data_IF_197818043786
#
_entry.id   IF_197818043786
#
_cell.length_a   1.000
_cell.length_b   1.000
_cell.length_c   1.000
_cell.angle_alpha   90.00
_cell.angle_beta   90.00
_cell.angle_gamma   90.00
#
_symmetry.space_group_name_H-M   'P 1'
#
loop_
_entity.id
_entity.type
_entity.pdbx_description
1 polymer ?
#
# COMPACT_ATOMS: atom_id res chain seq x y z
N UNK A 1 9.38 1.83 27.70
CA UNK A 1 9.20 1.59 25.73
C UNK A 1 10.57 0.30 26.19
N UNK A 2 11.94 0.79 26.81
CA UNK A 2 12.53 -0.66 26.63
C UNK A 2 12.33 -1.86 27.37
N UNK A 3 11.30 -1.93 28.00
CA UNK A 3 11.14 -3.23 29.28
C UNK A 3 10.38 -3.92 28.59
N UNK A 4 9.08 -3.27 27.00
CA UNK A 4 8.09 -3.74 25.96
C UNK A 4 9.28 -4.71 25.22
N UNK A 5 9.86 -3.71 24.74
CA UNK A 5 10.64 -4.07 23.77
C UNK A 5 11.30 -5.78 24.11
N UNK A 6 12.36 -5.42 25.39
CA UNK A 6 12.95 -6.54 25.77
C UNK A 6 11.95 -7.80 26.39
N UNK A 7 10.89 -7.59 26.84
CA UNK A 7 9.18 -8.57 26.99
C UNK A 7 9.26 -9.56 25.89
N UNK A 8 9.23 -8.80 24.44
CA UNK A 8 8.31 -9.45 23.58
C UNK A 8 9.55 -9.99 22.58
N UNK A 9 11.14 -9.54 22.84
CA UNK A 9 11.90 -10.78 22.36
C UNK A 9 12.59 -11.46 23.34
N UNK A 10 12.25 -11.85 24.65
CA UNK A 10 12.62 -12.56 25.68
C UNK A 10 12.39 -13.93 24.81
N UNK A 11 13.56 -15.08 25.37
CA UNK A 11 13.72 -16.72 25.18
C UNK A 11 14.12 -17.48 26.47
N UNK A 12 13.90 -18.29 26.72
CA UNK A 12 14.06 -18.97 27.82
C UNK A 12 13.82 -20.86 27.53
N UNK A 13 14.47 -21.12 28.63
CA UNK A 13 14.27 -22.86 28.22
C UNK A 13 12.94 -23.50 27.66
N UNK A 14 12.12 -22.46 28.31
CA UNK A 14 10.91 -23.72 27.80
C UNK A 14 10.13 -22.81 26.74
N UNK A 15 10.58 -22.13 26.36
CA UNK A 15 9.83 -20.75 25.27
C UNK A 15 11.42 -20.21 24.70
N UNK A 16 11.60 -21.24 23.76
CA UNK A 16 13.55 -21.40 22.70
C UNK A 16 12.91 -20.29 21.88
N UNK A 17 11.65 -19.11 21.10
CA UNK A 17 12.41 -18.56 19.85
C UNK A 17 10.98 -17.33 21.00
N UNK A 18 11.69 -16.41 20.65
CA UNK A 18 10.77 -14.91 20.99
C UNK A 18 8.96 -14.66 20.12
N UNK A 19 8.56 -14.29 21.40
CA UNK A 19 6.70 -13.79 20.17
C UNK A 19 7.12 -12.87 19.23
N UNK A 20 8.20 -12.10 18.99
CA UNK A 20 8.38 -11.34 17.61
C UNK A 20 8.81 -12.44 16.60
N UNK A 21 9.90 -13.16 17.17
CA UNK A 21 9.89 -14.52 15.41
C UNK A 21 8.66 -15.12 15.36
N UNK A 22 7.73 -15.73 16.18
CA UNK A 22 6.30 -16.06 16.02
C UNK A 22 5.32 -15.17 14.74
N UNK A 23 5.72 -13.68 15.62
CA UNK A 23 4.27 -12.85 14.69
C UNK A 23 5.01 -12.61 13.49
N UNK A 24 6.17 -11.95 13.53
CA UNK A 24 7.24 -11.30 12.48
C UNK A 24 6.64 -12.30 10.99
N UNK A 25 6.73 -11.41 9.67
CA UNK A 25 6.68 -12.18 8.39
C UNK A 25 7.23 -11.17 7.72
N UNK A 26 8.49 -11.28 7.96
CA UNK A 26 9.96 -10.23 7.16
C UNK A 26 10.57 -11.04 6.39
N UNK A 27 10.48 -11.97 6.52
CA UNK A 27 11.39 -12.57 5.30
C UNK A 27 10.92 -12.37 4.10
N UNK A 28 11.90 -11.96 2.91
CA UNK A 28 12.05 -11.60 1.79
C UNK A 28 11.90 -12.88 1.04
N UNK A 29 12.68 -13.99 1.25
CA UNK A 29 12.39 -14.89 0.59
C UNK A 29 11.03 -15.66 0.06
N UNK A 30 10.55 -15.59 -1.22
CA UNK A 30 9.76 -15.78 -1.74
C UNK A 30 9.74 -17.22 -2.45
N UNK A 31 10.76 -17.61 -2.62
CA UNK A 31 11.41 -18.11 -3.83
C UNK A 31 10.25 -19.30 -4.12
N UNK A 32 9.78 -20.32 -3.08
CA UNK A 32 8.50 -21.00 -3.16
C UNK A 32 7.34 -20.57 -3.63
N UNK A 33 7.19 -19.29 -3.23
CA UNK A 33 5.89 -18.75 -4.02
C UNK A 33 5.87 -18.10 -4.90
N UNK A 34 7.12 -17.89 -5.59
CA UNK A 34 7.29 -17.75 -7.22
C UNK A 34 7.54 -18.36 -7.99
N UNK A 35 8.23 -19.75 -7.50
CA UNK A 35 8.15 -20.79 -8.28
C UNK A 35 6.31 -21.57 -8.48
N UNK A 36 5.49 -21.27 -7.80
CA UNK A 36 4.64 -21.84 -8.09
C UNK A 36 3.51 -20.15 -9.07
N UNK A 37 4.34 -19.53 -9.54
CA UNK A 37 4.22 -18.63 -10.36
C UNK A 37 2.80 -17.45 -9.33
N UNK A 38 3.26 -17.88 -7.93
CA UNK A 38 2.21 -16.80 -7.33
C UNK A 38 2.61 -15.28 -7.52
N UNK A 39 1.41 -14.48 -7.44
CA UNK A 39 1.41 -12.98 -7.60
C UNK A 39 0.63 -12.14 -6.09
N UNK A 40 1.59 -11.36 -6.09
CA UNK A 40 0.39 -10.41 -4.43
C UNK A 40 0.79 -9.14 -5.03
N UNK A 41 -0.31 -8.46 -4.37
CA UNK A 41 -0.35 -6.98 -4.26
C UNK A 41 -0.35 -6.62 -3.17
N UNK A 42 0.71 -5.77 -2.62
CA UNK A 42 0.42 -4.82 -1.15
C UNK A 42 -0.35 -3.58 -1.66
N UNK A 43 -1.24 -3.51 -0.45
CA UNK A 43 -1.88 -1.80 -0.39
C UNK A 43 -1.82 -1.64 1.20
N UNK A 44 -1.28 0.05 1.14
CA UNK A 44 -1.31 0.68 2.68
C UNK A 44 -1.81 1.88 2.64
N UNK A 45 -2.54 2.47 3.42
CA UNK A 45 -3.22 3.95 3.81
C UNK A 45 -2.09 4.98 4.47
N UNK A 46 -1.73 5.75 3.57
CA UNK A 46 -0.87 6.83 4.00
C UNK A 46 -0.84 7.62 5.43
N UNK A 47 -1.96 7.26 5.46
CA UNK A 47 -2.44 8.03 6.89
C UNK A 47 -2.90 6.64 7.94
N UNK A 48 -2.56 5.62 7.99
CA UNK A 48 -3.07 4.52 8.70
C UNK A 48 -2.59 4.84 10.51
N UNK A 49 -3.55 5.20 11.42
CA UNK A 49 -2.41 5.41 12.73
C UNK A 49 -2.29 4.19 13.71
N UNK A 50 -2.66 2.88 13.16
CA UNK A 50 -2.41 1.85 13.61
C UNK A 50 -0.89 1.08 13.21
N UNK A 51 -0.43 0.91 11.90
CA UNK A 51 0.85 0.25 11.50
C UNK A 51 1.08 1.35 10.30
N UNK A 52 2.60 1.92 10.62
CA UNK A 52 3.49 2.77 9.84
C UNK A 52 3.52 2.47 8.31
N UNK A 53 3.10 2.68 7.25
CA UNK A 53 3.32 2.81 6.28
C UNK A 53 4.62 2.45 5.02
N UNK A 54 5.33 3.08 6.27
CA UNK A 54 7.14 2.98 6.27
C UNK A 54 7.53 0.98 6.34
N UNK A 55 7.00 0.41 7.39
CA UNK A 55 7.01 -0.76 7.49
C UNK A 55 6.90 -1.56 6.15
N UNK A 56 5.60 -1.78 5.85
CA UNK A 56 5.76 -2.13 4.55
C UNK A 56 6.14 -2.01 3.21
N UNK A 57 6.45 -0.41 3.23
CA UNK A 57 7.49 0.09 2.18
C UNK A 57 8.88 -0.43 2.11
N UNK A 58 9.68 -0.42 3.44
CA UNK A 58 10.92 -1.22 3.40
C UNK A 58 10.84 -2.55 3.21
N UNK A 59 9.78 -3.49 3.94
CA UNK A 59 9.64 -4.67 3.26
C UNK A 59 9.65 -5.13 1.42
N UNK A 60 9.10 -4.15 0.96
CA UNK A 60 8.83 -4.06 -0.21
C UNK A 60 9.91 -3.55 -1.26
N UNK A 61 11.03 -2.44 -0.39
CA UNK A 61 11.99 -2.26 -0.94
C UNK A 61 13.41 -3.17 -0.58
N UNK A 62 12.97 -3.89 0.44
CA UNK A 62 14.02 -5.36 0.76
C UNK A 62 14.18 -6.19 -0.03
N UNK A 63 12.86 -6.38 -0.41
CA UNK A 63 12.29 -7.66 -1.31
C UNK A 63 12.85 -7.40 -2.55
N UNK A 64 12.98 -5.90 -3.62
CA UNK A 64 13.30 -5.43 -4.27
C UNK A 64 14.50 -5.74 -4.85
N UNK A 65 15.32 -4.94 -3.70
CA UNK A 65 16.96 -5.55 -3.37
C UNK A 65 17.55 -6.68 -3.59
N UNK A 66 16.71 -7.69 -2.82
CA UNK A 66 16.90 -9.10 -3.29
C UNK A 66 16.68 -9.31 -4.62
N UNK A 67 15.51 -9.43 -5.04
CA UNK A 67 14.93 -10.05 -6.44
C UNK A 67 15.46 -9.11 -7.76
N UNK A 68 15.46 -7.87 -7.88
CA UNK A 68 15.70 -6.78 -8.49
C UNK A 68 14.23 -6.29 -9.37
N UNK A 69 14.53 -6.52 -10.78
CA UNK A 69 14.02 -6.05 -11.44
C UNK A 69 13.03 -7.30 -11.98
N UNK A 70 13.13 -8.39 -11.05
CA UNK A 70 12.29 -9.73 -11.02
C UNK A 70 11.10 -9.10 -10.11
N UNK A 71 11.38 -8.38 -9.44
CA UNK A 71 10.09 -7.79 -8.08
C UNK A 71 8.16 -7.79 -8.86
N UNK A 72 9.17 -6.93 -9.98
CA UNK A 72 8.11 -6.29 -10.74
C UNK A 72 7.32 -7.93 -11.24
N UNK A 73 7.63 -8.88 -11.59
CA UNK A 73 7.23 -9.84 -12.00
C UNK A 73 6.01 -10.75 -11.72
N UNK A 74 5.78 -10.23 -10.16
CA UNK A 74 5.29 -10.78 -9.17
C UNK A 74 4.89 -10.08 -8.07
N UNK A 75 5.20 -9.03 -7.82
CA UNK A 75 4.71 -8.39 -6.27
C UNK A 75 4.28 -6.86 -7.32
N UNK A 76 3.80 -6.20 -6.49
CA UNK A 76 3.38 -4.58 -6.74
C UNK A 76 2.99 -3.93 -5.24
N UNK A 77 3.10 -2.87 -5.20
CA UNK A 77 2.83 -2.25 -3.76
C UNK A 77 1.81 -1.09 -4.28
N UNK A 78 0.76 -0.28 -3.40
CA UNK A 78 0.21 0.60 -3.87
C UNK A 78 -0.27 1.10 -2.64
N UNK A 79 0.22 2.62 -1.99
CA UNK A 79 0.28 3.30 -1.32
C UNK A 79 -1.01 4.37 -1.54
N UNK A 80 -2.08 4.52 -0.63
CA UNK A 80 -3.25 5.03 -0.87
C UNK A 80 -3.40 6.09 -0.33
N UNK A 81 -2.95 7.61 -0.72
CA UNK A 81 -3.07 8.93 0.43
C UNK A 81 -4.01 8.72 1.12
N UNK A 82 -4.23 9.25 2.31
CA UNK A 82 -5.10 10.11 2.98
C UNK A 82 -5.86 8.51 3.58
N UNK A 83 -5.79 7.38 3.50
CA UNK A 83 -6.37 6.12 3.54
C UNK A 83 -6.05 5.70 5.12
N UNK A 84 -6.97 5.87 5.92
CA UNK A 84 -6.85 5.12 7.50
C UNK A 84 -6.59 3.71 7.24
N UNK A 85 -6.22 2.81 8.56
CA UNK A 85 -6.35 1.63 8.33
C UNK A 85 -7.04 0.85 7.80
N UNK A 86 -7.30 0.49 6.52
CA UNK A 86 -7.90 -0.63 5.19
C UNK A 86 -9.18 0.09 5.24
N UNK A 87 -9.26 1.37 4.97
CA UNK A 87 -10.52 2.10 4.47
C UNK A 87 -10.58 3.91 5.21
N UNK A 88 -11.55 4.24 4.80
CA UNK A 88 -11.44 5.59 5.36
C UNK A 88 -10.30 6.60 4.99
N UNK A 89 -10.54 7.98 5.62
CA UNK A 89 -9.76 8.94 6.00
C UNK A 89 -10.20 10.13 5.46
N UNK A 90 -9.56 11.31 5.77
CA UNK A 90 -10.34 12.69 5.09
C UNK A 90 -9.25 13.04 3.96
N UNK A 91 -10.43 12.86 2.95
CA UNK A 91 -9.98 13.26 1.60
C UNK A 91 -9.53 12.21 0.87
N UNK A 92 -9.67 10.56 1.31
CA UNK A 92 -9.08 9.25 0.51
C UNK A 92 -9.94 8.91 -0.37
N UNK A 93 -9.64 8.22 -1.03
CA UNK A 93 -10.25 7.91 -2.23
C UNK A 93 -9.89 5.96 -2.16
N UNK A 94 -10.62 5.40 -1.29
CA UNK A 94 -10.07 4.07 -0.59
C UNK A 94 -11.23 3.47 -1.42
N UNK A 95 -11.91 3.32 -2.31
CA UNK A 95 -13.02 2.14 -3.20
C UNK A 95 -11.93 1.81 -4.20
N UNK A 96 -11.20 1.09 -4.61
CA UNK A 96 -10.69 0.30 -5.39
C UNK A 96 -10.93 -1.01 -5.70
N UNK A 97 -10.44 -1.96 -6.44
CA UNK A 97 -10.69 -3.35 -6.63
C UNK A 97 -9.27 -4.03 -6.92
N UNK A 98 -8.80 -4.59 -6.07
CA UNK A 98 -7.36 -5.23 -5.91
C UNK A 98 -7.79 -6.96 -6.13
N UNK A 99 -9.00 -7.61 -6.00
CA UNK A 99 -9.35 -8.57 -6.38
C UNK A 99 -9.31 -8.61 -7.67
N UNK A 100 -10.22 -7.78 -8.47
CA UNK A 100 -10.43 -7.91 -9.87
C UNK A 100 -8.40 -7.92 -10.74
N UNK A 101 -7.86 -6.79 -10.11
CA UNK A 101 -6.55 -6.85 -10.04
C UNK A 101 -5.51 -8.35 -10.05
N UNK A 102 -5.37 -8.56 -8.98
CA UNK A 102 -4.77 -10.14 -8.95
C UNK A 102 -5.35 -11.15 -9.17
N UNK A 103 -6.70 -10.97 -9.78
CA UNK A 103 -7.14 -12.05 -10.48
C UNK A 103 -6.96 -11.94 -12.08
N UNK A 104 -7.02 -10.67 -12.29
CA UNK A 104 -6.59 -10.35 -13.88
C UNK A 104 -4.90 -11.05 -14.23
N UNK A 105 -4.30 -10.31 -12.86
CA UNK A 105 -2.67 -11.16 -13.07
C UNK A 105 -2.14 -12.34 -13.27
N UNK A 106 -3.07 -13.02 -12.35
CA UNK A 106 -2.98 -14.42 -12.01
C UNK A 106 -3.68 -15.22 -13.57
N UNK A 107 -4.64 -15.01 -14.41
CA UNK A 107 -5.00 -15.79 -14.85
C UNK A 107 -5.08 -15.13 -16.57
N UNK A 108 -4.80 -13.79 -16.89
CA UNK A 108 -3.96 -13.02 -18.12
C UNK A 108 -3.00 -12.45 -18.07
N UNK A 109 -2.54 -13.06 -16.89
CA UNK A 109 -0.92 -12.45 -16.74
C UNK A 109 -0.53 -10.79 -17.50
N UNK A 110 -1.80 -10.35 -16.65
CA UNK A 110 -1.99 -8.57 -17.09
C UNK A 110 -2.07 -7.98 -15.52
N UNK A 111 -0.19 -7.42 -15.14
CA UNK A 111 0.27 -7.24 -13.94
C UNK A 111 -0.47 -5.90 -13.61
N UNK A 112 -0.93 -5.07 -12.90
CA UNK A 112 -1.36 -3.91 -12.70
C UNK A 112 -0.71 -2.95 -12.46
N UNK A 113 -0.90 -1.92 -14.04
CA UNK A 113 0.26 -0.93 -13.83
C UNK A 113 -0.26 0.23 -12.99
N UNK A 114 -2.12 -0.02 -12.91
CA UNK A 114 -2.51 1.55 -11.96
C UNK A 114 -4.02 0.45 -11.68
N UNK A 115 -4.53 1.27 -10.33
CA UNK A 115 -5.91 0.45 -10.02
C UNK A 115 -6.45 1.99 -9.80
N UNK A 116 -8.10 2.52 -10.42
CA UNK A 116 -8.77 3.29 -10.14
C UNK A 116 -9.26 4.07 -9.11
N UNK A 117 -8.87 4.18 -8.16
CA UNK A 117 -9.74 4.74 -7.12
C UNK A 117 -11.01 5.54 -6.72
N UNK A 118 -11.39 5.51 -6.02
CA UNK A 118 -13.13 6.33 -5.93
C UNK A 118 -12.86 6.82 -4.41
N UNK A 119 -13.55 7.55 -4.03
CA UNK A 119 -14.72 7.69 -2.80
C UNK A 119 -15.31 6.78 -2.46
N UNK A 120 -15.37 6.08 -1.40
CA UNK A 120 -16.40 4.71 -1.28
C UNK A 120 -17.38 5.94 -0.10
N UNK A 121 -17.50 7.19 -0.07
CA UNK A 121 -18.40 7.51 0.88
C UNK A 121 -19.68 7.38 0.21
N UNK A 122 -20.66 6.56 0.42
CA UNK A 122 -21.91 5.66 0.37
C UNK A 122 -22.49 5.75 1.50
N UNK A 123 -22.88 6.74 2.35
CA UNK A 123 -24.41 6.57 3.55
C UNK A 123 -24.68 5.59 3.79
N UNK A 124 -25.25 4.76 2.53
CA UNK A 124 -26.12 3.86 2.70
C UNK A 124 -25.32 2.42 2.35
N UNK A 125 -24.05 1.92 2.11
CA UNK A 125 -23.25 0.78 1.48
C UNK A 125 -22.46 0.37 2.29
N UNK A 126 -22.16 0.42 3.32
CA UNK A 126 -21.16 0.24 4.67
C UNK A 126 -21.87 -0.06 5.22
N UNK A 127 -22.64 -1.52 5.61
CA UNK A 127 -23.01 -2.28 7.04
C UNK A 127 -21.55 -2.34 8.16
N UNK A 128 -20.67 -2.72 7.38
CA UNK A 128 -19.63 -2.63 8.62
C UNK A 128 -18.95 -0.97 9.63
N UNK A 129 -19.50 0.09 8.63
CA UNK A 129 -19.20 1.62 9.36
C UNK A 129 -20.39 2.14 9.31
N UNK A 130 -21.38 2.38 10.11
CA UNK A 130 -22.74 2.59 9.70
C UNK A 130 -23.00 4.05 10.20
N UNK A 131 -21.57 4.56 10.88
CA UNK A 131 -21.58 5.78 11.22
C UNK A 131 -20.71 6.41 10.21
N UNK A 132 -21.05 7.68 9.15
CA UNK A 132 -20.16 8.71 8.13
C UNK A 132 -19.07 8.98 9.07
N UNK A 133 -17.53 9.00 8.78
CA UNK A 133 -17.03 9.82 9.70
C UNK A 133 -17.33 11.06 9.09
N UNK A 134 -17.32 12.22 10.22
CA UNK A 134 -18.26 13.42 9.20
C UNK A 134 -16.51 14.26 8.64
N UNK A 135 -15.30 13.37 8.84
CA UNK A 135 -14.31 14.05 8.15
C UNK A 135 -14.13 13.29 6.98
N UNK A 136 -14.71 12.12 6.60
CA UNK A 136 -14.25 11.68 5.74
C UNK A 136 -15.46 11.73 4.52
N UNK A 137 -15.15 12.28 3.38
CA UNK A 137 -15.87 12.10 1.78
C UNK A 137 -16.78 13.19 1.68
N UNK A 138 -17.41 14.29 2.82
CA UNK A 138 -17.96 15.49 2.66
C UNK A 138 -17.64 16.29 1.86
N UNK A 139 -16.63 16.67 1.57
CA UNK A 139 -15.39 17.60 1.24
C UNK A 139 -15.24 17.31 -0.85
N UNK A 140 -15.00 15.93 -0.89
CA UNK A 140 -14.74 15.57 -2.41
C UNK A 140 -15.45 16.01 -3.05
N UNK A 141 -15.66 16.22 -4.23
CA UNK A 141 -16.28 16.49 -5.47
C UNK A 141 -16.98 15.04 -5.65
N UNK A 142 -18.64 14.59 -6.19
CA UNK A 142 -18.82 13.33 -6.28
C UNK A 142 -18.30 13.05 -7.38
N UNK A 143 -18.00 11.67 -7.49
CA UNK A 143 -17.18 11.00 -8.67
C UNK A 143 -15.88 10.86 -8.93
N UNK A 144 -14.89 11.76 -8.01
CA UNK A 144 -13.58 11.96 -7.84
C UNK A 144 -12.78 10.80 -7.77
N UNK A 145 -12.25 10.60 -8.82
CA UNK A 145 -11.33 8.82 -8.96
C UNK A 145 -10.14 9.99 -9.18
N UNK A 146 -8.84 8.80 -8.93
CA UNK A 146 -7.41 8.68 -9.42
C UNK A 146 -6.99 7.54 -9.69
N UNK A 147 -5.79 7.43 -10.33
CA UNK A 147 -5.19 6.12 -10.38
C UNK A 147 -4.58 5.97 -9.20
N UNK A 148 -4.24 4.80 -8.49
CA UNK A 148 -3.22 4.67 -7.83
C UNK A 148 -2.66 3.82 -8.24
N UNK A 149 -0.82 4.57 -8.35
CA UNK A 149 0.91 3.70 -9.11
C UNK A 149 1.24 2.90 -8.21
N UNK A 150 1.60 1.99 -8.62
CA UNK A 150 2.17 1.32 -8.36
C UNK A 150 4.09 1.76 -7.74
N UNK A 151 4.32 1.56 -6.39
CA UNK A 151 5.30 2.05 -5.85
C UNK A 151 6.55 1.55 -6.39
N UNK A 152 7.19 2.63 -6.98
CA UNK A 152 7.66 4.01 -6.00
C UNK A 152 6.99 4.88 -6.98
N UNK A 153 6.10 4.92 -8.03
CA UNK A 153 5.46 5.91 -8.91
C UNK A 153 4.08 6.49 -8.18
N UNK A 154 3.61 7.65 -8.87
CA UNK A 154 2.59 8.59 -8.45
C UNK A 154 2.09 9.29 -9.45
N UNK A 155 0.47 9.29 -8.84
CA UNK A 155 -0.43 10.06 -9.95
C UNK A 155 0.38 11.35 -10.49
N UNK A 156 0.34 11.49 -11.73
CA UNK A 156 1.05 12.84 -12.24
C UNK A 156 -0.53 13.38 -13.03
N UNK A 157 -1.17 14.84 -13.10
CA UNK A 157 -2.25 15.22 -14.02
C UNK A 157 -1.41 15.83 -14.89
N UNK A 158 -1.92 15.36 -16.26
CA UNK A 158 -1.70 15.53 -17.07
C UNK A 158 -1.44 17.04 -17.92
N UNK A 159 -2.49 18.20 -17.02
CA UNK A 159 -2.57 19.42 -17.33
C UNK A 159 -3.94 19.73 -18.32
N UNK A 160 -4.54 18.77 -18.75
CA UNK A 160 -5.63 19.20 -19.75
C UNK A 160 -6.95 18.23 -18.80
N UNK A 161 -8.17 18.73 -19.06
CA UNK A 161 -9.50 18.15 -18.61
C UNK A 161 -9.69 18.03 -17.10
N UNK A 162 -10.58 17.37 -16.65
CA UNK A 162 -10.66 17.73 -15.25
C UNK A 162 -9.98 17.08 -14.35
N UNK A 163 -9.85 17.44 -13.51
CA UNK A 163 -8.64 17.11 -12.35
C UNK A 163 -9.55 16.42 -11.53
N UNK A 164 -10.60 16.24 -11.61
CA UNK A 164 -11.92 14.96 -10.62
C UNK A 164 -11.72 13.95 -11.53
N UNK A 165 -10.89 13.57 -12.64
CA UNK A 165 -11.02 12.11 -13.39
C UNK A 165 -9.61 11.83 -13.98
N UNK A 166 -9.58 10.39 -13.13
CA UNK A 166 -8.38 9.89 -13.12
C UNK A 166 -7.74 9.50 -14.74
N UNK A 167 -8.94 9.37 -15.59
CA UNK A 167 -8.08 9.38 -17.12
C UNK A 167 -7.21 10.64 -17.44
N UNK A 168 -7.76 12.02 -16.52
CA UNK A 168 -6.41 12.76 -16.89
C UNK A 168 -4.99 12.82 -15.94
N UNK A 169 -4.80 11.50 -15.68
CA UNK A 169 -3.94 11.38 -14.92
C UNK A 169 -3.09 10.24 -15.53
N UNK A 170 -1.67 10.47 -15.09
CA UNK A 170 -0.70 9.35 -15.73
C UNK A 170 0.46 8.79 -14.33
N UNK A 171 0.94 7.73 -13.96
CA UNK A 171 1.70 7.33 -13.39
C UNK A 171 2.92 7.77 -13.52
N UNK A 172 3.74 7.94 -12.66
CA UNK A 172 5.02 8.56 -13.36
C UNK A 172 5.87 8.15 -12.31
N UNK A 173 7.08 8.01 -12.86
CA UNK A 173 8.48 7.98 -11.70
C UNK A 173 8.94 9.20 -11.11
N UNK A 174 9.16 8.85 -9.51
CA UNK A 174 9.76 10.06 -9.11
C UNK A 174 10.83 10.69 -9.36
N UNK A 175 10.77 12.02 -9.94
CA UNK A 175 12.05 12.92 -10.37
C UNK A 175 12.78 13.08 -9.03
N UNK A 176 13.90 12.92 -8.72
CA UNK A 176 14.81 13.11 -7.63
C UNK A 176 14.81 14.57 -7.09
N UNK A 177 14.56 15.78 -8.29
CA UNK A 177 14.30 16.83 -8.12
C UNK A 177 12.64 17.63 -8.06
N UNK A 178 12.14 16.55 -7.93
CA UNK A 178 10.22 16.78 -7.16
C UNK A 178 9.94 16.62 -6.09
N UNK A 179 9.70 18.21 -5.53
CA UNK A 179 9.65 18.39 -3.95
C UNK A 179 8.35 17.53 -3.82
N UNK A 180 7.42 17.26 -4.64
CA UNK A 180 5.89 16.22 -4.18
C UNK A 180 6.37 15.22 -4.33
N UNK A 181 7.50 14.60 -5.28
CA UNK A 181 8.02 13.00 -5.02
C UNK A 181 7.68 12.33 -3.62
N UNK A 182 7.16 11.24 -3.18
CA UNK A 182 7.43 10.73 -1.89
C UNK A 182 9.17 10.17 -1.36
N UNK A 183 9.27 11.35 -0.86
CA UNK A 183 10.78 11.32 -0.07
C UNK A 183 11.16 9.88 0.76
N UNK A 184 10.53 8.59 0.51
CA UNK A 184 11.16 7.83 1.54
C UNK A 184 12.12 7.90 1.65
N UNK A 185 12.86 8.94 2.60
CA UNK A 185 14.23 8.69 2.81
C UNK A 185 14.14 7.33 3.78
N UNK A 186 14.79 6.23 3.58
CA UNK A 186 15.17 4.48 4.57
C UNK A 186 15.52 5.57 5.88
N UNK A 187 14.59 5.68 6.77
CA UNK A 187 14.95 6.57 8.31
C UNK A 187 15.30 5.45 9.13
N UNK A 188 15.56 4.26 8.79
CA UNK A 188 15.73 3.06 9.88
C UNK A 188 16.61 2.19 9.32
N UNK A 189 18.01 2.43 9.82
CA UNK A 189 18.83 1.50 9.85
C UNK A 189 18.88 1.02 11.27
N UNK A 190 18.31 0.37 11.75
CA UNK A 190 18.46 -0.53 12.94
C UNK A 190 19.76 -1.62 12.46
N UNK A 191 20.84 -1.21 13.03
CA UNK A 191 21.73 -1.97 13.88
C UNK A 191 21.48 -2.96 14.52
#
# INVERSE_FOLDING_TARGET
>A
MDDLNEAVNATNSTFTQSAVTYMEATSTNLDTFTAHNGKIIFFHGESDPVFSMYDTVSYYENLSSRDGSNTGTFARLFLIPGMNHCSGGSYALDSFDPLGAIVSWVEAGTAPDSMIARNSFNPTANPLNPTPNPLSGSALPSGRSRPLCPYPQYAQYTGTGSSEDAANFTCVAPNPDDELAPKVKTIFHRQ
#
